data_IF_725329959178
#
_entry.id   IF_725329959178
#
_cell.length_a   1.000
_cell.length_b   1.000
_cell.length_c   1.000
_cell.angle_alpha   90.00
_cell.angle_beta   90.00
_cell.angle_gamma   90.00
#
_symmetry.space_group_name_H-M   'P 1'
#
loop_
_entity.id
_entity.type
_entity.pdbx_description
1 polymer ?
#
# COMPACT_ATOMS: atom_id res chain seq x y z
N UNK A 1 29.02 13.13 -1.61
CA UNK A 1 29.72 12.19 -1.02
C UNK A 1 28.12 11.24 -0.73
N UNK A 2 28.44 10.09 -0.40
CA UNK A 2 27.73 8.88 -0.59
C UNK A 2 27.14 9.05 0.81
N UNK A 3 25.60 8.81 0.74
CA UNK A 3 24.83 8.84 1.77
C UNK A 3 24.48 7.45 2.28
N UNK A 4 25.45 7.28 4.00
CA UNK A 4 25.87 6.25 4.35
C UNK A 4 24.32 5.03 4.25
N UNK A 5 24.24 4.21 3.06
CA UNK A 5 23.41 2.73 3.71
C UNK A 5 23.02 2.51 4.82
N UNK A 6 21.92 3.25 5.37
CA UNK A 6 20.95 2.87 6.33
C UNK A 6 20.96 1.33 6.10
N UNK A 7 21.59 0.56 7.28
CA UNK A 7 21.77 -0.75 6.98
C UNK A 7 20.58 -1.17 8.35
N UNK A 8 18.86 -1.33 7.58
CA UNK A 8 18.24 -1.66 8.17
C UNK A 8 18.75 -2.97 9.25
N UNK A 9 18.03 -3.08 10.91
CA UNK A 9 18.10 -3.72 11.65
C UNK A 9 18.35 -5.30 11.34
N UNK A 10 18.96 -6.47 11.49
CA UNK A 10 18.53 -7.69 10.90
C UNK A 10 17.12 -7.89 11.57
N UNK A 11 16.44 -7.60 12.18
CA UNK A 11 15.50 -7.69 12.94
C UNK A 11 14.35 -7.15 11.58
N UNK A 12 14.23 -5.53 11.57
CA UNK A 12 13.21 -5.32 10.67
C UNK A 12 13.64 -6.26 9.35
N UNK A 13 14.75 -6.74 8.85
CA UNK A 13 14.67 -7.69 7.83
C UNK A 13 14.11 -9.06 7.79
N UNK A 14 14.28 -9.72 8.98
CA UNK A 14 13.49 -10.87 8.91
C UNK A 14 11.79 -10.51 9.50
N UNK A 15 11.78 -9.70 9.57
CA UNK A 15 9.85 -9.44 9.98
C UNK A 15 9.79 -8.94 8.46
N UNK A 16 10.13 -7.89 7.81
CA UNK A 16 10.09 -8.11 6.43
C UNK A 16 10.13 -8.93 5.19
N UNK A 17 11.35 -9.57 5.52
CA UNK A 17 10.78 -11.41 4.37
C UNK A 17 9.65 -12.43 5.10
N UNK A 18 9.71 -12.74 6.51
CA UNK A 18 8.47 -13.22 6.69
C UNK A 18 7.23 -12.34 6.30
N UNK A 19 6.82 -11.36 6.13
CA UNK A 19 5.66 -10.66 5.40
C UNK A 19 6.15 -10.80 4.26
N UNK A 20 6.89 -10.58 3.10
CA UNK A 20 7.24 -11.32 1.66
C UNK A 20 5.98 -12.38 1.62
N UNK A 21 7.24 -13.37 2.42
CA UNK A 21 6.78 -14.83 2.22
C UNK A 21 4.96 -14.71 2.64
N UNK A 22 4.52 -14.43 3.58
CA UNK A 22 3.04 -14.57 4.29
C UNK A 22 2.40 -13.56 3.17
N UNK A 23 2.73 -13.03 2.16
CA UNK A 23 1.86 -12.44 1.12
C UNK A 23 2.25 -13.34 -0.09
N UNK A 24 3.23 -13.86 -0.39
CA UNK A 24 3.70 -14.84 -1.36
C UNK A 24 2.88 -15.86 -1.40
N UNK A 25 2.62 -16.28 -0.48
CA UNK A 25 1.69 -17.70 -0.08
C UNK A 25 -0.28 -16.93 -0.20
N UNK A 26 -0.27 -15.89 0.66
CA UNK A 26 -1.86 -15.08 0.34
C UNK A 26 -1.90 -15.05 -1.02
N UNK A 27 -0.87 -14.99 -1.55
CA UNK A 27 -1.30 -14.55 -3.57
C UNK A 27 -1.50 -16.02 -3.78
N UNK A 28 -0.70 -16.96 -3.66
CA UNK A 28 -0.51 -18.44 -4.17
C UNK A 28 -1.98 -18.87 -3.90
N UNK A 29 -2.34 -19.00 -2.97
CA UNK A 29 -4.16 -19.56 -2.41
C UNK A 29 -5.56 -18.46 -3.27
N UNK A 30 -4.53 -17.02 -3.44
CA UNK A 30 -5.94 -16.18 -4.46
C UNK A 30 -5.98 -17.12 -5.86
N UNK A 31 -4.65 -17.22 -6.23
CA UNK A 31 -4.42 -17.71 -7.48
C UNK A 31 -4.83 -19.24 -7.76
N UNK A 32 -4.62 -19.98 -7.21
CA UNK A 32 -4.91 -21.58 -6.45
C UNK A 32 -6.94 -21.13 -6.24
N UNK A 33 -7.38 -20.69 -6.19
CA UNK A 33 -8.68 -20.38 -5.50
C UNK A 33 -9.22 -19.92 -6.66
N UNK A 34 -9.05 -18.91 -7.56
CA UNK A 34 -9.99 -17.65 -8.11
C UNK A 34 -9.06 -17.46 -9.46
N UNK A 35 -7.83 -18.49 -10.08
CA UNK A 35 -7.74 -18.42 -11.17
C UNK A 35 -7.00 -19.49 -11.60
N UNK A 36 -8.19 -20.32 -12.08
CA UNK A 36 -8.32 -21.76 -12.92
C UNK A 36 -9.01 -21.63 -13.94
N UNK A 37 -9.32 -22.55 -15.05
CA UNK A 37 -10.28 -22.60 -15.72
C UNK A 37 -11.44 -23.30 -15.81
N UNK A 38 -11.69 -23.80 -14.38
CA UNK A 38 -12.90 -24.48 -14.11
C UNK A 38 -13.92 -23.77 -13.51
N UNK A 39 -13.39 -22.63 -13.19
CA UNK A 39 -13.91 -21.51 -12.23
C UNK A 39 -15.85 -21.37 -12.60
N UNK A 40 -16.76 -22.05 -12.17
CA UNK A 40 -18.33 -21.68 -11.96
C UNK A 40 -18.41 -20.53 -11.37
N UNK A 41 -19.34 -19.51 -11.73
CA UNK A 41 -19.20 -18.31 -11.11
C UNK A 41 -19.38 -17.28 -11.99
N UNK A 42 -20.14 -16.39 -11.15
CA UNK A 42 -20.54 -14.72 -12.24
C UNK A 42 -19.35 -14.08 -12.54
N UNK A 43 -19.72 -13.18 -14.33
CA UNK A 43 -18.08 -12.36 -14.29
C UNK A 43 -18.72 -11.12 -13.93
N UNK A 44 -17.72 -10.57 -13.54
CA UNK A 44 -18.23 -8.63 -13.17
C UNK A 44 -16.72 -8.05 -13.21
N UNK A 45 -17.10 -6.46 -13.93
CA UNK A 45 -15.75 -5.84 -14.10
C UNK A 45 -15.20 -5.85 -12.31
N UNK A 46 -13.67 -5.24 -11.88
CA UNK A 46 -13.11 -5.18 -11.41
C UNK A 46 -13.48 -4.11 -10.44
N UNK A 47 -13.89 -2.97 -11.16
CA UNK A 47 -14.98 -2.00 -11.09
C UNK A 47 -15.62 -1.78 -10.11
N UNK A 48 -16.38 -3.19 -10.21
CA UNK A 48 -17.53 -3.18 -9.60
C UNK A 48 -17.57 -3.71 -8.08
N UNK A 49 -15.87 -4.65 -7.51
CA UNK A 49 -15.56 -5.04 -6.40
C UNK A 49 -15.73 -4.15 -5.20
N UNK A 50 -15.38 -2.65 -5.48
CA UNK A 50 -14.93 -1.65 -4.60
C UNK A 50 -15.26 -0.28 -4.91
N UNK A 51 -15.25 0.55 -4.32
CA UNK A 51 -15.31 2.06 -4.54
C UNK A 51 -14.41 2.80 -4.70
N UNK A 52 -13.47 3.79 -6.14
CA UNK A 52 -12.26 3.64 -6.34
C UNK A 52 -12.50 5.28 -6.31
N UNK A 53 -12.07 5.46 -5.11
CA UNK A 53 -12.09 7.38 -4.59
C UNK A 53 -10.85 7.90 -4.51
N UNK A 54 -10.67 8.91 -5.88
CA UNK A 54 -9.69 9.65 -6.10
C UNK A 54 -9.32 10.63 -4.73
N UNK A 55 -8.07 10.72 -4.77
CA UNK A 55 -7.23 11.52 -3.48
C UNK A 55 -7.80 12.99 -4.49
N UNK A 56 -7.69 14.33 -3.39
CA UNK A 56 -7.22 15.45 -3.78
C UNK A 56 -6.09 16.00 -4.35
N UNK A 57 -6.23 17.12 -5.15
CA UNK A 57 -5.32 17.77 -6.38
C UNK A 57 -5.29 18.90 -5.06
N UNK A 58 -3.77 19.43 -4.60
CA UNK A 58 -3.18 20.43 -4.00
C UNK A 58 -2.43 21.06 -4.61
N UNK A 59 -2.18 22.65 -4.78
CA UNK A 59 -1.49 23.73 -5.19
C UNK A 59 -0.61 23.86 -4.51
N UNK A 60 0.60 24.27 -5.12
CA UNK A 60 1.75 24.37 -4.26
C UNK A 60 1.61 25.50 -2.96
N UNK A 61 0.98 26.46 -3.20
CA UNK A 61 0.16 27.27 -2.16
C UNK A 61 -0.55 27.04 -0.84
N UNK A 62 -0.90 25.64 -1.01
CA UNK A 62 -1.54 24.72 0.02
C UNK A 62 -0.96 23.33 0.90
N UNK A 63 0.45 23.48 0.33
CA UNK A 63 1.08 22.68 0.99
C UNK A 63 2.21 23.17 1.98
N UNK A 64 2.14 22.94 3.23
CA UNK A 64 2.80 23.79 4.53
C UNK A 64 3.64 22.87 5.24
N UNK A 65 3.73 22.71 6.39
CA UNK A 65 4.63 21.84 7.28
C UNK A 65 3.80 21.65 8.61
N UNK A 66 2.60 21.93 8.69
CA UNK A 66 1.39 21.64 9.69
C UNK A 66 0.57 21.16 8.94
N UNK A 67 -0.58 20.06 9.91
CA UNK A 67 -1.65 19.55 9.59
C UNK A 67 -1.50 17.89 9.28
N UNK A 68 -2.36 17.66 8.26
CA UNK A 68 -2.38 15.93 7.48
C UNK A 68 -1.33 15.95 6.69
N UNK A 69 -1.27 14.65 6.54
CA UNK A 69 -0.02 14.56 5.89
C UNK A 69 -0.18 14.30 4.67
N UNK A 70 0.18 14.62 3.65
CA UNK A 70 -0.22 14.70 1.86
C UNK A 70 0.16 13.25 1.29
N UNK A 71 -0.34 12.36 1.00
CA UNK A 71 -0.43 11.19 0.97
C UNK A 71 -0.27 11.33 -0.76
N UNK A 72 1.16 11.00 -1.53
CA UNK A 72 1.29 10.94 -2.62
C UNK A 72 2.35 9.48 -3.02
N UNK A 73 2.82 8.99 -4.02
CA UNK A 73 3.44 7.89 -4.28
C UNK A 73 4.46 7.86 -3.61
N UNK A 74 5.53 8.29 -3.40
CA UNK A 74 6.44 8.44 -2.46
C UNK A 74 6.26 8.39 -1.32
N UNK A 75 5.40 8.58 -0.66
CA UNK A 75 4.69 8.28 0.83
C UNK A 75 4.42 6.93 0.93
N UNK A 76 3.65 6.48 -0.37
CA UNK A 76 3.30 5.22 -0.23
C UNK A 76 4.42 3.99 -0.26
N UNK A 77 5.29 4.15 -0.81
CA UNK A 77 6.85 3.37 -0.99
C UNK A 77 7.89 3.96 0.19
N UNK A 78 7.49 4.84 0.60
CA UNK A 78 9.02 5.44 1.91
C UNK A 78 8.88 5.86 3.24
N UNK A 79 6.97 5.71 2.95
CA UNK A 79 6.24 6.20 4.51
C UNK A 79 6.01 8.07 4.82
N UNK A 80 5.80 8.28 5.69
CA UNK A 80 6.18 9.63 6.05
C UNK A 80 7.69 10.22 6.19
N UNK A 81 8.43 10.98 5.76
CA UNK A 81 9.40 11.74 6.26
C UNK A 81 9.83 12.95 5.82
N UNK A 82 10.81 14.00 6.08
CA UNK A 82 11.19 14.83 7.07
C UNK A 82 10.70 15.89 5.22
N UNK A 83 10.50 15.53 4.33
CA UNK A 83 10.37 15.41 2.76
C UNK A 83 8.38 15.83 2.91
N UNK A 84 8.49 15.02 3.32
CA UNK A 84 6.22 14.56 3.25
C UNK A 84 6.03 15.96 3.38
N UNK A 85 4.81 16.87 2.78
CA UNK A 85 4.07 17.65 2.94
C UNK A 85 3.24 17.75 3.24
N UNK A 86 2.47 18.51 4.32
CA UNK A 86 1.64 18.93 5.17
C UNK A 86 0.33 19.79 4.63
N UNK A 87 -1.05 19.43 4.65
CA UNK A 87 -1.87 20.32 4.37
C UNK A 87 -3.28 20.75 5.75
N UNK A 88 -2.73 21.72 6.23
CA UNK A 88 -3.78 22.51 7.41
C UNK A 88 -4.98 23.22 6.99
N UNK A 89 -5.27 22.38 6.69
CA UNK A 89 -7.33 22.69 6.26
C UNK A 89 -8.09 21.16 5.57
N UNK A 90 -9.29 21.83 4.67
CA UNK A 90 -10.06 20.41 4.78
C UNK A 90 -10.58 20.77 3.49
N UNK A 91 -10.39 19.70 2.69
CA UNK A 91 -10.82 19.17 1.01
C UNK A 91 -11.98 18.09 1.38
N UNK A 92 -12.71 17.63 2.33
CA UNK A 92 -13.86 16.53 2.40
C UNK A 92 -13.45 15.19 3.09
N UNK A 93 -14.02 14.54 3.76
CA UNK A 93 -14.09 13.74 4.47
C UNK A 93 -13.38 11.95 3.38
N UNK A 94 -13.91 12.67 1.79
CA UNK A 94 -13.78 11.27 1.46
C UNK A 94 -12.15 11.32 0.91
N UNK A 95 -11.51 12.49 1.17
CA UNK A 95 -10.52 12.34 0.65
C UNK A 95 -9.04 11.84 1.90
N UNK A 96 -9.74 11.50 2.77
CA UNK A 96 -8.80 11.19 4.18
C UNK A 96 -8.90 10.06 3.98
N UNK A 97 -7.77 9.19 4.80
CA UNK A 97 -7.10 7.64 4.67
C UNK A 97 -6.90 7.60 6.25
N UNK A 98 -7.48 6.65 6.45
CA UNK A 98 -6.65 5.91 8.17
C UNK A 98 -5.88 4.58 7.49
N UNK A 99 -5.75 3.99 8.58
CA UNK A 99 -4.73 2.65 9.06
C UNK A 99 -5.62 1.20 8.06
N UNK A 100 -5.38 0.71 7.64
CA UNK A 100 -6.23 -0.60 6.97
C UNK A 100 -6.40 -0.30 6.10
N UNK A 101 -6.75 1.18 5.22
CA UNK A 101 -6.77 1.31 3.73
C UNK A 101 -5.74 0.86 2.75
N UNK A 102 -6.97 0.28 2.04
CA UNK A 102 -6.43 -0.23 0.53
C UNK A 102 -6.15 1.03 -0.69
N UNK A 103 -4.58 1.60 -0.71
CA UNK A 103 -4.51 2.63 -1.61
C UNK A 103 -3.80 1.76 -2.85
N UNK A 104 -4.57 2.39 -4.20
CA UNK A 104 -4.46 1.70 -5.10
C UNK A 104 -2.96 2.91 -5.92
N UNK A 105 -2.10 2.66 -6.38
CA UNK A 105 -1.53 3.93 -7.40
C UNK A 105 -1.67 3.72 -8.62
N UNK A 106 -2.31 4.78 -9.40
CA UNK A 106 -2.74 4.57 -10.68
C UNK A 106 -1.80 5.18 -12.08
N UNK A 107 -1.11 5.91 -11.58
CA UNK A 107 -0.65 6.51 -12.06
C UNK A 107 1.33 6.95 -12.24
N UNK A 108 1.72 7.22 -13.25
CA UNK A 108 3.56 7.31 -12.80
C UNK A 108 4.50 6.36 -13.58
N UNK A 109 5.30 5.99 -13.12
CA UNK A 109 5.89 4.90 -14.17
C UNK A 109 5.48 3.38 -14.17
N UNK A 110 5.20 2.87 -15.11
CA UNK A 110 4.40 1.72 -15.17
C UNK A 110 4.79 0.47 -14.66
N UNK A 111 5.93 0.60 -14.36
CA UNK A 111 7.10 -0.95 -13.43
C UNK A 111 7.30 -0.17 -12.21
N UNK A 112 7.01 0.45 -11.40
CA UNK A 112 7.90 1.37 -10.15
C UNK A 112 6.35 1.95 -9.15
N UNK A 113 5.58 2.67 -10.29
CA UNK A 113 4.75 3.81 -9.04
C UNK A 113 3.41 2.59 -9.48
N UNK A 114 2.99 2.02 -10.23
CA UNK A 114 1.42 1.57 -10.25
C UNK A 114 1.66 0.05 -9.43
N UNK A 115 1.20 0.15 -8.19
CA UNK A 115 0.92 -0.93 -7.50
C UNK A 115 -0.31 -0.57 -6.22
N UNK A 116 -0.40 -1.38 -5.93
CA UNK A 116 -1.45 -1.60 -4.41
C UNK A 116 -1.01 -1.41 -3.05
N UNK A 117 -1.72 -1.17 -2.07
CA UNK A 117 -0.73 -0.73 -0.95
C UNK A 117 -1.63 -0.52 0.23
N UNK A 118 -0.97 -1.32 1.24
CA UNK A 118 -1.83 -1.05 2.88
C UNK A 118 -1.62 -0.12 3.47
N UNK A 119 -2.31 1.18 4.22
CA UNK A 119 -1.29 2.03 4.27
C UNK A 119 -1.24 1.91 6.26
N UNK A 120 -0.60 1.93 6.65
CA UNK A 120 -0.04 2.10 8.57
C UNK A 120 0.19 3.34 9.07
N UNK A 121 -0.01 4.32 8.44
CA UNK A 121 0.74 5.71 8.74
C UNK A 121 -0.08 6.62 9.89
N UNK A 122 -1.20 6.07 10.41
CA UNK A 122 -2.24 6.66 10.82
C UNK A 122 -3.33 7.59 9.62
N UNK A 123 -3.93 8.88 10.18
CA UNK A 123 -4.63 9.45 9.62
C UNK A 123 -4.00 10.67 8.81
N UNK A 124 -4.69 9.91 7.42
CA UNK A 124 -3.69 11.34 6.43
C UNK A 124 -4.64 11.69 5.27
N UNK A 125 -4.02 12.76 4.38
CA UNK A 125 -4.65 12.96 3.54
C UNK A 125 -4.44 12.85 1.98
N UNK A 126 -5.04 12.01 0.85
CA UNK A 126 -4.81 11.17 -0.41
C UNK A 126 -4.45 12.07 -1.00
N UNK A 127 -3.71 12.08 -1.96
CA UNK A 127 -3.28 13.07 -3.08
C UNK A 127 -4.38 12.28 -4.01
N UNK A 128 -4.49 13.07 -5.76
CA UNK A 128 -4.96 12.85 -6.79
C UNK A 128 -4.33 11.53 -7.63
N UNK A 129 -3.12 11.03 -7.43
CA UNK A 129 -2.87 10.21 -8.23
C UNK A 129 -2.64 8.75 -7.58
N UNK A 130 -3.60 8.87 -6.62
CA UNK A 130 -4.04 7.28 -5.85
C UNK A 130 -5.78 7.52 -5.62
N UNK A 131 -6.05 6.03 -5.75
CA UNK A 131 -7.37 5.82 -5.21
C UNK A 131 -7.24 5.15 -3.80
N UNK A 132 -8.03 5.25 -2.72
CA UNK A 132 -8.74 5.17 -1.48
C UNK A 132 -9.17 3.87 -2.35
N UNK A 133 -9.33 2.43 -2.13
CA UNK A 133 -10.07 1.33 -2.48
C UNK A 133 -11.09 0.75 -1.33
N UNK A 134 -12.38 1.14 -1.36
CA UNK A 134 -13.39 0.78 0.10
C UNK A 134 -14.10 -0.66 -0.73
N UNK A 135 -13.94 -1.80 -0.76
CA UNK A 135 -14.45 -2.79 -0.77
C UNK A 135 -15.94 -2.93 -0.41
N UNK A 136 -16.68 -2.88 -1.49
CA UNK A 136 -18.33 -3.07 -1.89
C UNK A 136 -19.20 -4.53 -1.47
N UNK A 137 -18.53 -5.41 -1.04
CA UNK A 137 -18.26 -6.89 -0.76
C UNK A 137 -18.01 -7.12 0.97
N UNK A 138 -17.21 -5.81 1.84
CA UNK A 138 -16.89 -6.02 3.11
C UNK A 138 -15.58 -6.99 3.38
N UNK A 139 -15.42 -7.62 2.06
CA UNK A 139 -13.97 -8.78 2.42
C UNK A 139 -12.67 -7.87 1.25
N UNK A 140 -12.34 -6.78 2.23
CA UNK A 140 -11.23 -6.39 2.36
C UNK A 140 -9.74 -6.85 1.41
N UNK A 141 -9.20 -8.19 2.19
CA UNK A 141 -7.96 -8.63 1.86
C UNK A 141 -8.19 -9.18 0.38
N UNK A 142 -9.58 -9.96 0.41
CA UNK A 142 -9.78 -10.40 -0.72
C UNK A 142 -9.98 -9.54 -1.62
N UNK A 143 -10.11 -8.25 -2.43
CA UNK A 143 -10.02 -7.00 -2.94
C UNK A 143 -8.52 -6.55 -2.83
N UNK A 144 -7.74 -6.49 -1.86
CA UNK A 144 -6.52 -6.31 -2.18
C UNK A 144 -5.66 -7.22 -2.68
N UNK A 145 -6.00 -8.50 -2.65
CA UNK A 145 -5.38 -9.63 -3.29
C UNK A 145 -5.87 -9.92 -4.58
N UNK A 146 -6.67 -9.50 -4.89
CA UNK A 146 -7.51 -9.59 -6.60
C UNK A 146 -6.80 -7.79 -7.15
N UNK A 147 -6.46 -7.06 -6.62
CA UNK A 147 -5.81 -6.25 -6.99
C UNK A 147 -4.21 -6.15 -7.44
N UNK A 148 -3.65 -6.93 -6.48
CA UNK A 148 -2.40 -7.59 -6.68
C UNK A 148 -2.20 -8.30 -7.30
N UNK A 149 -3.15 -9.38 -7.95
CA UNK A 149 -2.93 -10.28 -8.77
C UNK A 149 -3.11 -9.55 -10.17
N UNK A 150 -3.83 -7.90 -10.51
CA UNK A 150 -3.65 -7.81 -12.18
C UNK A 150 -2.63 -7.06 -11.83
N UNK A 151 -1.87 -6.83 -10.66
CA UNK A 151 -0.87 -5.46 -10.79
C UNK A 151 -0.14 -6.13 -12.61
N UNK A 152 0.07 -6.75 -12.52
CA UNK A 152 1.03 -7.11 -13.81
C UNK A 152 0.04 -6.83 -15.50
N UNK A 153 -1.09 -6.40 -15.54
CA UNK A 153 -2.06 -5.96 -16.55
C UNK A 153 -2.42 -4.73 -16.07
N UNK A 154 -2.33 -4.30 -14.99
CA UNK A 154 -2.28 -2.13 -14.68
C UNK A 154 -1.02 -2.22 -15.14
N UNK A 155 0.04 -2.71 -15.18
CA UNK A 155 1.67 -2.12 -15.58
C UNK A 155 1.56 -2.29 -17.21
N UNK A 156 0.71 -3.02 -17.55
CA UNK A 156 0.79 -3.60 -19.22
C UNK A 156 -0.16 -2.31 -20.00
N UNK A 157 -0.89 -1.81 -19.28
CA UNK A 157 -2.19 -0.57 -19.39
C UNK A 157 -1.49 0.17 -19.70
N UNK A 158 -1.07 0.73 -18.36
CA UNK A 158 -0.63 2.11 -18.54
C UNK A 158 1.14 2.27 -19.60
N UNK A 159 1.67 1.32 -19.17
CA UNK A 159 2.92 1.52 -20.59
C UNK A 159 2.25 1.54 -21.76
N UNK A 160 1.16 0.58 -22.12
CA UNK A 160 0.22 1.33 -23.61
C UNK A 160 0.12 2.52 -23.47
N UNK A 161 -0.35 2.87 -22.76
CA UNK A 161 -0.94 4.77 -22.08
C UNK A 161 0.42 5.73 -22.29
N UNK A 162 1.25 5.11 -22.21
CA UNK A 162 3.04 6.38 -21.79
C UNK A 162 3.02 7.20 -23.02
N UNK A 163 3.00 8.27 -22.47
CA UNK A 163 3.32 9.80 -23.61
C UNK A 163 4.70 10.61 -23.43
N UNK A 164 5.10 10.20 -22.22
CA UNK A 164 6.33 11.00 -21.68
C UNK A 164 7.51 10.18 -20.68
N UNK A 165 7.27 9.12 -20.13
CA UNK A 165 7.73 8.09 -19.34
C UNK A 165 6.55 7.92 -18.84
N UNK A 166 5.16 8.23 -18.26
CA UNK A 166 4.12 7.93 -17.55
C UNK A 166 3.32 7.81 -17.95
N UNK A 167 2.59 6.83 -17.46
CA UNK A 167 1.37 6.20 -17.86
C UNK A 167 0.34 6.11 -16.44
N UNK A 168 -0.86 5.38 -16.85
CA UNK A 168 -1.84 5.23 -16.18
C UNK A 168 -2.92 4.46 -16.36
N UNK A 169 -3.79 4.24 -15.25
CA UNK A 169 -5.13 3.21 -15.48
C UNK A 169 -6.54 3.74 -14.73
N UNK A 170 -6.98 4.30 -15.58
CA UNK A 170 -8.32 4.68 -15.47
C UNK A 170 -9.32 3.75 -15.12
N UNK A 171 -10.36 4.22 -14.27
CA UNK A 171 -11.64 3.81 -14.12
C UNK A 171 -12.15 2.90 -15.40
N UNK A 172 -12.06 3.29 -16.59
CA UNK A 172 -12.27 2.71 -17.42
C UNK A 172 -11.91 0.97 -18.13
N UNK A 173 -10.70 1.54 -17.68
CA UNK A 173 -9.70 0.62 -18.00
C UNK A 173 -10.20 -0.73 -16.53
N UNK A 174 -10.52 -0.45 -15.37
CA UNK A 174 -10.73 -1.08 -14.45
C UNK A 174 -12.07 -2.02 -14.69
N UNK A 175 -13.22 -0.86 -15.48
CA UNK A 175 -14.50 -1.74 -16.30
C UNK A 175 -14.63 -2.49 -17.33
N UNK A 176 -13.32 -2.37 -18.30
CA UNK A 176 -13.08 -3.68 -18.90
C UNK A 176 -11.82 -4.93 -18.76
N UNK A 177 -11.64 -4.74 -17.32
CA UNK A 177 -11.29 -5.79 -16.68
C UNK A 177 -12.56 -6.67 -16.26
N UNK A 178 -12.00 -8.12 -16.33
CA UNK A 178 -13.53 -8.83 -15.77
C UNK A 178 -13.22 -9.99 -14.84
N UNK A 179 -13.54 -10.31 -13.93
CA UNK A 179 -13.47 -11.22 -13.29
C UNK A 179 -14.48 -12.28 -12.88
N UNK A 180 -14.13 -13.63 -12.93
CA UNK A 180 -15.43 -14.77 -12.64
C UNK A 180 -15.16 -15.20 -10.85
N UNK A 181 -16.11 -14.78 -10.28
CA UNK A 181 -16.36 -15.08 -9.10
C UNK A 181 -17.53 -15.90 -8.53
N UNK A 182 -17.61 -16.78 -7.33
CA UNK A 182 -18.15 -16.91 -6.22
C UNK A 182 -18.47 -16.75 -4.95
N UNK A 183 -19.65 -15.65 -4.82
CA UNK A 183 -19.56 -14.97 -3.61
C UNK A 183 -19.08 -15.87 -2.34
N UNK A 184 -19.77 -17.41 -2.18
CA UNK A 184 -19.60 -17.72 -1.15
C UNK A 184 -18.00 -17.96 -0.46
N UNK A 185 -17.17 -18.52 -1.99
CA UNK A 185 -15.72 -18.61 -2.30
C UNK A 185 -15.10 -17.39 -1.69
N UNK A 186 -15.45 -16.02 -1.92
CA UNK A 186 -15.17 -15.11 -1.39
C UNK A 186 -14.82 -14.89 -0.12
N UNK A 187 -16.12 -15.23 0.21
CA UNK A 187 -15.88 -14.93 2.17
C UNK A 187 -15.42 -16.51 2.87
N UNK A 188 -15.63 -17.59 2.40
CA UNK A 188 -14.46 -18.14 2.59
C UNK A 188 -13.01 -17.85 2.71
N UNK A 189 -12.88 -17.23 1.71
CA UNK A 189 -11.41 -17.14 1.56
C UNK A 189 -10.91 -15.89 2.28
N UNK A 190 -11.69 -15.11 2.34
CA UNK A 190 -11.70 -13.88 3.26
C UNK A 190 -11.32 -14.41 4.49
N UNK A 191 -12.12 -15.37 4.98
CA UNK A 191 -12.32 -15.67 6.70
C UNK A 191 -10.79 -16.67 6.78
N UNK A 192 -10.36 -17.38 5.66
CA UNK A 192 -9.43 -18.10 5.47
C UNK A 192 -7.59 -17.01 5.56
N UNK A 193 -7.92 -16.21 4.81
CA UNK A 193 -6.56 -15.36 4.49
C UNK A 193 -6.73 -14.19 5.68
N UNK A 194 -7.77 -13.46 6.49
CA UNK A 194 -7.55 -12.52 7.08
C UNK A 194 -6.36 -12.71 8.21
N UNK A 195 -5.92 -13.79 8.88
CA UNK A 195 -5.30 -13.81 9.84
C UNK A 195 -3.63 -13.60 9.16
N UNK A 196 -3.57 -14.32 8.01
CA UNK A 196 -2.16 -13.97 7.20
C UNK A 196 -1.73 -12.04 7.36
N UNK A 197 -3.13 -11.47 6.97
CA UNK A 197 -2.87 -9.92 6.27
C UNK A 197 -3.03 -9.35 7.42
N UNK A 198 -3.92 -9.33 8.40
CA UNK A 198 -3.27 -9.07 9.72
C UNK A 198 -2.26 -9.18 10.61
N UNK A 199 -1.67 -10.21 10.70
CA UNK A 199 -0.17 -10.50 10.89
C UNK A 199 0.71 -9.75 9.94
N UNK A 200 1.12 -9.51 8.63
CA UNK A 200 1.37 -8.71 7.32
C UNK A 200 1.10 -7.34 8.14
N UNK A 201 -0.22 -7.06 8.46
CA UNK A 201 0.06 -5.37 8.40
C UNK A 201 0.56 -5.20 10.23
N UNK A 202 0.45 -6.28 11.34
CA UNK A 202 0.90 -5.97 12.80
C UNK A 202 2.33 -5.73 12.44
N UNK A 203 3.03 -6.76 11.13
CA UNK A 203 4.37 -6.62 11.52
C UNK A 203 4.89 -5.67 10.78
N UNK A 204 4.05 -4.78 9.79
CA UNK A 204 4.03 -3.74 8.96
C UNK A 204 4.23 -2.41 10.06
N UNK A 205 3.27 -2.51 11.02
CA UNK A 205 3.66 -1.41 12.11
C UNK A 205 4.60 -1.56 13.14
N UNK A 206 5.14 -2.59 13.39
CA UNK A 206 6.58 -2.98 13.89
C UNK A 206 7.88 -2.72 13.40
N UNK A 207 7.70 -3.15 12.18
CA UNK A 207 9.08 -2.53 11.43
C UNK A 207 8.86 -1.26 11.39
N UNK A 208 7.73 -0.04 11.38
CA UNK A 208 8.02 1.48 11.50
C UNK A 208 8.05 1.74 12.66
N UNK A 209 8.16 0.92 13.92
CA UNK A 209 8.51 1.24 15.82
C UNK A 209 9.91 1.10 15.64
N UNK A 210 10.22 -0.28 15.39
CA UNK A 210 11.94 -0.56 15.26
C UNK A 210 12.63 0.31 14.10
N UNK A 211 12.25 1.10 13.21
CA UNK A 211 12.93 2.15 12.22
C UNK A 211 13.17 3.49 13.44
N UNK A 212 11.98 3.79 13.62
CA UNK A 212 11.89 4.93 14.23
C UNK A 212 12.30 5.25 15.89
N UNK A 213 12.81 3.75 16.83
CA UNK A 213 13.38 3.51 17.99
C UNK A 213 14.75 3.61 17.12
N UNK A 214 15.43 2.72 16.16
CA UNK A 214 16.92 3.22 15.82
C UNK A 214 16.98 4.46 15.37
N UNK A 215 16.08 5.01 14.72
CA UNK A 215 16.73 6.42 14.26
C UNK A 215 16.73 7.20 15.39
N UNK A 216 16.16 7.38 16.75
CA UNK A 216 16.16 8.28 17.61
C UNK A 216 17.13 7.63 18.78
N UNK A 217 17.83 6.51 18.78
CA UNK A 217 18.87 5.80 19.73
C UNK A 217 20.34 5.78 18.69
N UNK A 218 20.25 5.80 17.33
CA UNK A 218 21.69 6.09 16.92
C UNK A 218 22.12 6.95 17.26
N UNK A 219 21.94 8.17 17.24
CA UNK A 219 22.51 9.38 17.46
C UNK A 219 23.46 9.34 18.73
N UNK A 220 22.72 9.18 19.01
CA UNK A 220 22.59 9.19 20.88
C UNK A 220 23.71 7.96 21.67
N UNK A 221 23.90 6.61 20.61
CA UNK A 221 24.66 5.91 20.82
C UNK A 221 26.63 6.67 20.20
N UNK A 222 25.73 7.37 19.42
CA UNK A 222 27.17 7.84 18.71
C UNK A 222 28.02 8.94 18.88
N UNK A 223 26.93 9.77 19.48
CA UNK A 223 27.35 11.02 20.33
C UNK A 223 27.89 10.42 22.27
N UNK A 224 27.69 9.04 22.78
CA UNK A 224 28.54 8.51 23.55
C UNK A 224 27.02 9.42 24.94
N UNK A 225 25.96 9.89 24.36
CA UNK A 225 25.37 9.99 25.45
C UNK A 225 24.24 9.28 26.27
N UNK A 226 24.37 7.43 25.40
CA UNK A 226 23.68 6.08 26.01
C UNK A 226 25.65 5.63 26.36
N UNK A 227 25.70 5.11 26.93
CA UNK A 227 26.98 4.28 27.19
C UNK A 227 26.25 2.83 27.17
N UNK A 228 26.99 1.64 26.31
CA UNK A 228 26.46 0.22 26.26
C UNK A 228 27.34 -0.90 26.45
N UNK A 229 28.31 -0.01 27.54
CA UNK A 229 29.87 -0.56 27.60
C UNK A 229 28.97 -1.70 28.86
N UNK A 230 28.20 -1.94 29.56
CA UNK A 230 27.65 -3.14 30.40
C UNK A 230 26.29 -4.03 29.60
N UNK A 231 26.40 -3.71 28.50
CA UNK A 231 24.92 -4.29 27.47
C UNK A 231 26.05 -5.74 27.13
N UNK A 232 25.43 -6.79 27.80
CA UNK A 232 26.07 -8.16 27.12
C UNK A 232 25.19 -8.57 26.52
N UNK A 233 25.79 -8.85 24.95
CA UNK A 233 25.23 -9.09 23.61
C UNK A 233 25.50 -10.69 23.49
#
# INVERSE_FOLDING_TARGET
MAVPFVKLSPLVRVIQTVNDNLLAQAQALFTQRFITDDIEGNEKPLYDFADYINGAAFKPSECGEHGLPIIKIVELKNGITDSTKYFDGFKGEKYLIQDKDILFSWSGNPDTSIDIFIWTHGRAILNQHTFNVKSNTGHRWFTFLMLKHFKPEFSRIASNKQTTGLGHVTANDLKRLTFIFNETAIETFEQEISPFMETIYSNMIENQRLELLRDSLLPKLMSGEIDVSDVQL
#
